data_IF_613140215271
#
_entry.id   IF_613140215271
#
_cell.length_a   1.000
_cell.length_b   1.000
_cell.length_c   1.000
_cell.angle_alpha   90.00
_cell.angle_beta   90.00
_cell.angle_gamma   90.00
#
_symmetry.space_group_name_H-M   'P 1'
#
loop_
_entity.id
_entity.type
_entity.pdbx_description
1 polymer ?
#
# COMPACT_ATOMS: atom_id res chain seq x y z
N UNK A 1 6.37 -0.22 16.07
CA UNK A 1 7.66 0.04 14.96
C UNK A 1 6.83 0.99 14.03
N UNK A 2 6.77 1.76 13.03
CA UNK A 2 6.71 2.19 12.04
C UNK A 2 7.22 2.40 10.97
N UNK A 3 6.85 2.53 9.68
CA UNK A 3 7.63 2.47 8.57
C UNK A 3 6.68 3.53 7.44
N UNK A 4 7.14 4.11 6.11
CA UNK A 4 7.40 5.03 5.74
C UNK A 4 6.03 4.33 4.72
N UNK A 5 4.97 5.40 4.32
CA UNK A 5 3.74 5.00 2.92
C UNK A 5 3.19 6.13 2.22
N UNK A 6 3.73 5.77 1.09
CA UNK A 6 3.14 6.86 0.32
C UNK A 6 1.91 6.13 -0.57
N UNK A 7 1.16 6.65 -1.22
CA UNK A 7 -0.29 6.27 -1.90
C UNK A 7 -0.12 7.25 -2.74
N UNK A 8 0.35 6.93 -4.30
CA UNK A 8 0.17 7.91 -5.19
C UNK A 8 -1.00 7.61 -6.28
N UNK A 9 -1.43 8.60 -6.88
CA UNK A 9 -2.28 8.13 -8.45
C UNK A 9 -1.71 9.22 -9.17
N UNK A 10 -1.66 8.94 -10.70
CA UNK A 10 -1.31 10.10 -11.57
C UNK A 10 -1.76 11.79 -11.36
N UNK A 11 -2.59 11.87 -10.67
CA UNK A 11 -2.79 13.08 -10.38
C UNK A 11 -2.29 13.86 -8.95
N UNK A 12 -2.13 13.16 -8.38
CA UNK A 12 -1.57 13.66 -6.77
C UNK A 12 -1.20 12.55 -5.77
N UNK A 13 -0.50 12.67 -4.45
CA UNK A 13 -0.64 12.14 -3.92
C UNK A 13 -1.44 11.54 -2.85
N UNK A 14 -2.03 10.53 -2.66
CA UNK A 14 -3.42 10.60 -1.80
C UNK A 14 -3.39 10.38 -0.18
N UNK A 15 -1.89 9.71 -0.14
CA UNK A 15 -2.04 9.59 1.33
C UNK A 15 0.07 9.57 1.63
N UNK A 16 0.36 9.92 2.71
CA UNK A 16 1.83 10.30 2.67
C UNK A 16 1.99 10.47 4.23
N UNK A 17 2.74 9.39 5.00
CA UNK A 17 3.23 9.89 6.35
C UNK A 17 3.93 8.13 6.42
N UNK A 18 2.84 7.78 7.77
CA UNK A 18 3.94 6.65 8.55
C UNK A 18 3.04 5.58 8.90
N UNK A 19 2.80 4.20 9.15
CA UNK A 19 2.18 3.46 9.30
C UNK A 19 2.84 2.51 10.07
N UNK A 20 1.93 1.86 10.85
CA UNK A 20 1.91 0.46 11.91
C UNK A 20 1.76 -0.81 10.85
N UNK A 21 0.78 -0.93 10.06
CA UNK A 21 0.39 -2.01 8.89
C UNK A 21 -0.48 -1.22 8.03
N UNK A 22 -0.30 -2.15 6.65
CA UNK A 22 -0.90 -1.94 5.36
C UNK A 22 -1.66 -2.95 4.98
N UNK A 23 -2.54 -3.00 4.54
CA UNK A 23 -3.17 -4.42 3.99
C UNK A 23 -3.85 -3.83 2.70
N UNK A 24 -3.40 -4.93 1.92
CA UNK A 24 -2.99 -4.82 0.63
C UNK A 24 -4.51 -5.74 -0.52
N UNK A 25 -5.40 -5.48 -1.65
CA UNK A 25 -5.86 -6.37 -2.02
C UNK A 25 -4.94 -6.65 -3.14
N UNK A 26 -4.17 -7.59 -2.99
CA UNK A 26 -3.46 -8.38 -3.69
C UNK A 26 -3.61 -9.54 -4.70
N UNK A 27 -3.07 -9.55 -5.69
CA UNK A 27 -3.79 -10.65 -7.03
C UNK A 27 -3.88 -12.02 -6.79
N UNK A 28 -2.51 -12.53 -5.74
CA UNK A 28 -2.93 -13.15 -5.24
C UNK A 28 -4.05 -13.67 -3.72
N UNK A 29 -4.45 -12.38 -3.34
CA UNK A 29 -5.44 -12.74 -2.48
C UNK A 29 -5.05 -11.34 -1.39
N UNK A 30 -5.32 -10.68 -0.33
CA UNK A 30 -5.32 -9.92 0.65
C UNK A 30 -4.19 -10.13 1.18
N UNK A 31 -3.17 -9.50 1.68
CA UNK A 31 -1.87 -9.52 2.12
C UNK A 31 -1.84 -8.42 3.27
N UNK A 32 -1.07 -8.34 4.10
CA UNK A 32 -0.47 -7.68 5.22
C UNK A 32 1.02 -7.38 5.14
N UNK A 33 0.97 -5.76 4.99
CA UNK A 33 2.63 -5.84 5.32
C UNK A 33 2.93 -4.35 6.81
N UNK A 34 3.94 -5.15 7.35
CA UNK A 34 4.06 -5.09 8.68
C UNK A 34 6.37 -4.33 8.40
N UNK A 35 5.53 -3.94 9.96
CA UNK A 35 7.29 -3.13 9.52
C UNK A 35 8.21 -4.39 9.29
N UNK A 36 9.57 -3.99 8.79
CA UNK A 36 10.60 -4.58 8.31
C UNK A 36 10.30 -5.61 7.15
N UNK A 37 8.70 -5.52 6.87
CA UNK A 37 8.77 -6.38 5.43
C UNK A 37 10.16 -6.92 4.64
N UNK A 38 10.04 -8.03 4.04
CA UNK A 38 11.05 -8.49 3.05
C UNK A 38 10.12 -7.59 1.43
N UNK A 39 11.50 -7.08 1.07
CA UNK A 39 11.23 -6.78 -0.49
C UNK A 39 10.20 -7.26 -1.54
N UNK A 40 9.25 -6.47 -1.84
CA UNK A 40 8.11 -7.36 -2.73
C UNK A 40 7.80 -6.00 -3.57
N UNK A 41 7.04 -6.25 -4.92
CA UNK A 41 6.90 -5.59 -6.28
C UNK A 41 5.59 -6.81 -6.37
N UNK A 42 3.80 -6.25 -6.29
CA UNK A 42 3.19 -6.84 -6.36
C UNK A 42 2.04 -6.24 -7.17
N UNK A 43 1.16 -6.57 -7.72
CA UNK A 43 -0.27 -5.61 -8.49
C UNK A 43 -1.06 -5.95 -7.86
N UNK A 44 -1.88 -5.11 -7.64
CA UNK A 44 -3.38 -4.86 -6.71
C UNK A 44 -4.32 -5.00 -7.22
N UNK A 45 -5.62 -5.71 -7.04
CA UNK A 45 -6.76 -5.72 -7.83
C UNK A 45 -8.09 -4.69 -7.07
N UNK A 46 -8.93 -4.35 -7.75
CA UNK A 46 -9.91 -3.86 -7.19
C UNK A 46 -10.32 -4.55 -5.43
N UNK A 47 -10.35 -3.47 -4.14
CA UNK A 47 -11.01 -3.45 -3.19
C UNK A 47 -10.38 -2.89 -2.63
N UNK A 48 -10.17 -2.67 -1.13
CA UNK A 48 -10.32 -1.69 -0.05
C UNK A 48 -8.29 -1.88 0.50
N UNK A 49 -7.74 -1.04 0.65
CA UNK A 49 -6.54 -0.81 1.07
C UNK A 49 -6.36 0.40 2.52
N UNK A 50 -6.38 -0.85 3.38
CA UNK A 50 -6.16 -0.37 5.08
C UNK A 50 -4.53 0.12 5.17
N UNK A 51 -4.79 1.13 5.82
CA UNK A 51 -3.02 1.83 6.35
C UNK A 51 -3.90 2.49 7.69
N UNK A 52 -2.82 1.31 8.69
CA UNK A 52 -3.42 1.56 9.88
C UNK A 52 -5.00 1.71 10.20
N UNK A 53 -5.65 3.03 10.65
CA UNK A 53 -6.98 2.90 10.98
C UNK A 53 -7.78 3.69 9.58
N UNK A 54 -6.89 3.89 8.90
CA UNK A 54 -7.72 4.40 7.41
C UNK A 54 -8.07 3.74 6.17
N UNK A 55 -8.70 3.57 5.65
CA UNK A 55 -9.14 3.02 4.45
C UNK A 55 -9.18 4.11 2.77
N UNK A 56 -8.51 2.99 1.90
CA UNK A 56 -8.74 3.87 0.94
C UNK A 56 -9.43 2.57 -0.69
N UNK A 57 -10.39 3.08 -1.34
CA UNK A 57 -10.69 2.36 -2.61
C UNK A 57 -9.87 2.41 -3.02
N UNK A 58 -10.02 0.98 -4.12
CA UNK A 58 -8.30 1.04 -4.97
C UNK A 58 -9.56 0.13 -6.14
N UNK A 59 -8.81 0.60 -7.47
CA UNK A 59 -9.50 -0.45 -8.48
C UNK A 59 -8.15 -1.06 -8.96
N UNK A 60 -7.32 -0.64 -9.24
CA UNK A 60 -6.14 -1.28 -9.43
C UNK A 60 -4.84 -0.78 -9.05
N UNK A 61 -3.57 -1.01 -9.40
CA UNK A 61 -2.43 -0.42 -8.83
C UNK A 61 -0.72 -1.07 -8.47
N UNK A 62 -0.31 -0.74 -8.31
CA UNK A 62 1.31 -1.53 -7.54
C UNK A 62 1.29 -1.17 -6.45
N UNK A 63 2.17 -2.00 -5.83
CA UNK A 63 3.03 -1.94 -4.57
C UNK A 63 4.41 -2.11 -4.63
N UNK A 64 5.22 -1.74 -4.16
CA UNK A 64 7.13 -1.72 -4.01
C UNK A 64 6.82 -1.68 -2.32
N UNK A 65 7.39 -2.71 -1.64
CA UNK A 65 8.05 -2.45 -0.45
C UNK A 65 9.51 -3.00 -0.39
N UNK A 66 10.30 -1.84 -0.02
CA UNK A 66 11.64 -1.98 0.12
C UNK A 66 12.24 -0.76 1.53
N UNK A 67 13.24 -1.24 2.14
CA UNK A 67 13.98 -0.22 3.16
C UNK A 67 12.75 -0.14 3.58
N UNK A 68 11.81 -0.62 4.28
CA UNK A 68 11.07 -0.45 5.27
C UNK A 68 9.95 0.92 4.83
N UNK A 69 10.09 0.80 3.40
CA UNK A 69 9.20 1.76 3.16
C UNK A 69 8.15 1.23 1.64
N UNK A 70 7.01 1.86 1.91
CA UNK A 70 5.91 1.15 1.04
C UNK A 70 5.37 2.09 0.60
N UNK A 71 5.38 1.94 -1.26
CA UNK A 71 4.90 2.96 -2.19
C UNK A 71 4.24 2.39 -3.19
N UNK A 72 2.66 2.57 -3.13
CA UNK A 72 1.53 2.38 -3.52
C UNK A 72 1.30 2.99 -4.40
N UNK A 73 1.03 3.06 -6.01
CA UNK A 73 0.49 3.47 -6.94
C UNK A 73 -0.79 2.56 -7.47
N UNK A 74 -1.85 3.76 -7.58
CA UNK A 74 -3.59 3.22 -7.98
C UNK A 74 -3.89 4.04 -8.83
N UNK A 75 -4.77 3.36 -9.23
CA UNK A 75 -5.49 4.25 -11.03
C UNK A 75 -7.10 4.48 -10.32
N UNK A 76 -6.85 5.71 -10.47
CA UNK A 76 -8.25 6.33 -9.90
C UNK A 76 -9.65 5.66 -10.41
#
# INVERSE_FOLDING_TARGET
MLFDVTVLSPREVIFEGQAKSVILPGESGVFEVLPFHKRILSRLISGKLFISEKSFPVKRGIVKVSQNKVTIIVEE
#
